data_IF_099947080932
#
_entry.id   IF_099947080932
#
_cell.length_a   1.000
_cell.length_b   1.000
_cell.length_c   1.000
_cell.angle_alpha   90.00
_cell.angle_beta   90.00
_cell.angle_gamma   90.00
#
_symmetry.space_group_name_H-M   'P 1'
#
loop_
_entity.id
_entity.type
_entity.pdbx_description
1 polymer ?
#
# COMPACT_ATOMS: atom_id res chain seq x y z
N UNK A 1 14.01 33.87 63.54
CA UNK A 1 12.10 34.33 62.45
C UNK A 1 13.08 33.52 62.04
N UNK A 2 12.04 32.06 61.25
CA UNK A 2 12.38 31.41 59.73
C UNK A 2 11.82 32.37 58.59
N UNK A 3 12.81 32.13 57.62
CA UNK A 3 11.91 32.28 56.53
C UNK A 3 13.08 30.98 55.38
N UNK A 4 12.87 29.67 55.44
CA UNK A 4 13.66 29.20 54.44
C UNK A 4 12.72 29.66 52.50
N UNK A 5 13.58 30.18 51.94
CA UNK A 5 13.50 30.13 50.15
C UNK A 5 13.68 28.84 49.42
N UNK A 6 12.90 28.18 49.29
CA UNK A 6 13.23 26.88 48.68
C UNK A 6 13.32 27.36 46.97
N UNK A 7 14.70 26.65 46.55
CA UNK A 7 14.99 26.61 45.11
C UNK A 7 13.90 25.68 44.48
N UNK A 8 13.25 26.38 43.06
CA UNK A 8 12.35 25.55 42.04
C UNK A 8 12.97 25.72 41.14
N UNK A 9 13.51 24.83 40.57
CA UNK A 9 14.27 24.88 39.12
C UNK A 9 13.47 24.07 38.70
N UNK A 10 12.34 25.05 37.28
CA UNK A 10 11.61 24.30 36.94
C UNK A 10 12.68 23.42 35.64
N UNK A 11 12.33 22.27 35.22
CA UNK A 11 12.73 21.13 34.74
C UNK A 11 11.74 20.97 33.44
N UNK A 12 11.43 21.90 32.51
CA UNK A 12 10.86 21.69 31.38
C UNK A 12 11.15 20.25 31.09
N UNK A 13 10.25 18.85 31.00
CA UNK A 13 10.72 17.93 29.82
C UNK A 13 9.82 18.17 29.04
N UNK A 14 10.75 18.57 27.95
CA UNK A 14 10.29 18.39 26.16
C UNK A 14 10.05 16.91 26.16
N UNK A 15 9.24 16.02 26.10
CA UNK A 15 8.55 14.80 25.58
C UNK A 15 8.89 15.33 24.38
N UNK A 16 9.88 14.65 23.63
CA UNK A 16 10.10 14.34 22.05
C UNK A 16 8.98 12.98 21.77
N UNK A 17 7.67 13.73 20.90
CA UNK A 17 6.76 13.15 20.88
C UNK A 17 7.76 11.99 19.84
N UNK A 18 8.24 10.86 19.64
CA UNK A 18 8.54 9.97 18.76
C UNK A 18 7.66 9.77 18.47
N UNK A 19 7.09 9.94 17.10
CA UNK A 19 6.11 9.73 15.56
C UNK A 19 7.31 9.20 15.55
N UNK A 20 7.34 8.06 15.25
CA UNK A 20 7.90 6.83 14.97
C UNK A 20 7.76 7.43 13.33
N UNK A 21 8.45 8.14 12.07
CA UNK A 21 8.36 8.01 11.38
C UNK A 21 8.22 6.82 10.49
N UNK A 22 7.23 6.97 9.17
CA UNK A 22 6.66 5.60 8.63
C UNK A 22 8.11 5.58 8.07
N UNK A 23 8.05 3.92 7.66
CA UNK A 23 8.87 3.14 6.88
C UNK A 23 7.90 2.61 5.68
N UNK A 24 7.59 3.09 4.55
CA UNK A 24 7.67 2.87 3.47
C UNK A 24 7.76 1.62 2.80
N UNK A 25 9.80 0.89 2.63
CA UNK A 25 10.02 0.33 2.54
C UNK A 25 9.70 -1.09 3.56
N UNK A 26 9.30 -1.01 4.63
CA UNK A 26 9.23 -1.58 5.88
C UNK A 26 7.76 -2.26 5.51
N UNK A 27 6.93 -1.38 5.33
CA UNK A 27 5.31 -1.30 4.83
C UNK A 27 5.38 -2.01 3.88
N UNK A 28 5.59 -2.21 2.56
CA UNK A 28 5.74 -2.64 1.45
C UNK A 28 6.26 -4.45 1.58
N UNK A 29 7.29 -4.18 2.15
CA UNK A 29 7.64 -5.45 2.45
C UNK A 29 7.03 -6.96 3.28
N UNK A 30 6.15 -6.08 4.67
CA UNK A 30 5.14 -6.58 5.51
C UNK A 30 4.27 -6.98 4.14
N UNK A 31 3.63 -6.05 3.68
CA UNK A 31 2.34 -6.39 2.74
C UNK A 31 2.92 -7.47 1.61
N UNK A 32 4.06 -7.59 0.90
CA UNK A 32 4.49 -8.31 -0.13
C UNK A 32 4.87 -9.64 0.74
N UNK A 33 5.51 -9.89 2.10
CA UNK A 33 5.39 -11.12 2.83
C UNK A 33 3.78 -11.53 3.12
N UNK A 34 2.93 -11.07 3.29
CA UNK A 34 1.83 -11.74 4.02
C UNK A 34 1.01 -11.85 2.06
N UNK A 35 0.90 -11.69 1.35
CA UNK A 35 0.79 -12.07 0.01
C UNK A 35 1.41 -13.53 -0.30
N UNK A 36 2.67 -13.68 -0.52
CA UNK A 36 3.35 -14.63 -0.47
C UNK A 36 3.01 -15.77 0.30
N UNK A 37 3.17 -15.49 1.66
CA UNK A 37 2.28 -16.61 3.24
C UNK A 37 1.29 -17.36 2.25
N UNK A 38 0.49 -16.35 1.49
CA UNK A 38 -1.04 -17.27 0.80
C UNK A 38 -0.22 -18.23 -0.02
N UNK A 39 0.50 -17.79 -0.85
CA UNK A 39 1.03 -18.71 -1.94
C UNK A 39 1.41 -17.34 -3.32
N UNK A 40 2.30 -18.60 -4.14
CA UNK A 40 2.38 -17.98 -5.54
C UNK A 40 1.51 -17.22 -6.36
N UNK A 41 1.99 -16.48 -6.93
CA UNK A 41 1.09 -15.15 -7.67
C UNK A 41 0.87 -15.97 -8.78
N UNK A 42 -0.37 -15.67 -9.62
CA UNK A 42 -0.77 -16.07 -10.62
C UNK A 42 -2.72 -15.53 -11.04
N UNK A 43 -2.48 -15.15 -12.27
CA UNK A 43 -3.69 -15.19 -13.62
C UNK A 43 -4.56 -15.74 -13.59
N UNK A 44 -5.36 -16.08 -13.23
CA UNK A 44 -6.50 -17.33 -14.00
C UNK A 44 -7.79 -17.11 -14.07
N UNK A 45 -8.12 -16.79 -15.05
CA UNK A 45 -9.37 -16.39 -15.66
C UNK A 45 -9.80 -15.20 -15.69
N UNK A 46 -10.96 -14.65 -15.02
CA UNK A 46 -11.19 -13.63 -15.08
C UNK A 46 -12.59 -12.89 -13.81
N UNK A 47 -12.38 -11.75 -13.00
CA UNK A 47 -13.69 -11.18 -12.33
C UNK A 47 -14.41 -10.08 -12.66
N UNK A 48 -15.24 -9.27 -12.00
CA UNK A 48 -15.60 -8.55 -11.99
C UNK A 48 -15.80 -7.39 -11.18
N UNK A 49 -15.02 -6.53 -11.57
CA UNK A 49 -13.97 -5.21 -10.58
C UNK A 49 -14.48 -4.04 -10.93
N UNK A 50 -15.38 -3.50 -9.85
CA UNK A 50 -16.18 -2.01 -10.31
C UNK A 50 -17.26 -1.92 -11.59
N UNK A 51 -17.77 -2.98 -12.06
CA UNK A 51 -18.78 -3.01 -13.56
C UNK A 51 -17.67 -3.78 -14.39
N UNK A 52 -16.41 -3.49 -14.50
CA UNK A 52 -15.47 -4.62 -15.70
C UNK A 52 -14.75 -5.54 -15.00
N UNK A 53 -14.71 -6.43 -16.25
CA UNK A 53 -14.03 -7.88 -16.50
C UNK A 53 -12.45 -7.52 -16.67
N UNK A 54 -12.01 -8.28 -15.51
CA UNK A 54 -10.30 -7.93 -15.90
C UNK A 54 -9.87 -8.99 -15.21
N UNK A 55 -8.27 -9.34 -15.24
CA UNK A 55 -7.93 -10.78 -15.40
C UNK A 55 -7.87 -10.86 -13.63
N UNK A 56 -8.22 -12.27 -13.10
CA UNK A 56 -8.58 -12.60 -11.65
C UNK A 56 -7.01 -13.06 -11.02
N UNK A 57 -6.49 -12.44 -10.35
CA UNK A 57 -5.40 -12.37 -9.70
C UNK A 57 -5.33 -13.30 -8.44
N UNK A 58 -4.35 -14.17 -8.20
CA UNK A 58 -4.84 -15.12 -6.69
C UNK A 58 -3.10 -15.10 -6.18
N UNK A 59 -3.21 -15.15 -4.99
CA UNK A 59 -2.02 -16.04 -4.78
C UNK A 59 -2.26 -17.01 -3.71
N UNK A 60 -1.97 -18.14 -4.17
CA UNK A 60 -2.40 -19.58 -3.89
C UNK A 60 -3.46 -19.55 -4.63
N UNK A 61 -4.50 -20.49 -3.62
CA UNK A 61 -5.89 -20.73 -3.94
C UNK A 61 -6.59 -19.23 -3.63
N UNK A 62 -6.11 -17.92 -3.53
CA UNK A 62 -6.91 -17.26 -2.78
C UNK A 62 -7.42 -16.31 -4.12
N UNK A 63 -8.12 -15.50 -4.53
CA UNK A 63 -8.41 -14.95 -5.50
C UNK A 63 -8.22 -13.30 -4.61
N UNK A 64 -7.35 -12.70 -5.02
CA UNK A 64 -7.14 -11.35 -4.18
C UNK A 64 -8.64 -10.22 -5.13
N UNK A 65 -8.85 -10.19 -5.79
CA UNK A 65 -9.62 -9.28 -6.56
C UNK A 65 -10.97 -9.49 -5.58
N UNK A 66 -11.57 -7.89 -5.11
CA UNK A 66 -12.74 -7.48 -4.20
C UNK A 66 -12.33 -8.06 -2.57
N UNK A 67 -11.04 -8.97 -2.33
CA UNK A 67 -10.51 -9.68 -1.09
C UNK A 67 -9.72 -8.06 -0.47
N UNK A 68 -10.19 -7.61 0.54
CA UNK A 68 -9.53 -6.54 1.06
C UNK A 68 -8.77 -6.74 2.56
N UNK A 69 -8.88 -8.44 2.43
CA UNK A 69 -8.27 -8.56 4.08
C UNK A 69 -6.87 -8.41 4.27
N UNK A 70 -5.91 -8.55 3.13
CA UNK A 70 -4.59 -8.22 3.65
C UNK A 70 -4.46 -6.59 3.25
N UNK A 71 -5.00 -6.13 2.69
CA UNK A 71 -4.51 -4.38 2.79
C UNK A 71 -5.40 -4.19 3.86
N UNK A 72 -6.15 -4.14 4.32
CA UNK A 72 -6.60 -4.24 5.12
C UNK A 72 -5.89 -4.43 6.75
N UNK A 73 -5.79 -5.41 6.38
CA UNK A 73 -4.35 -5.96 7.20
C UNK A 73 -2.89 -5.07 7.67
N UNK A 74 -2.46 -4.56 6.43
CA UNK A 74 -1.75 -3.31 6.21
C UNK A 74 -2.22 -1.74 7.27
N UNK A 75 -3.15 -1.78 6.95
CA UNK A 75 -4.07 -0.73 7.54
C UNK A 75 -3.89 -0.60 9.22
N UNK A 76 -4.51 -1.54 9.61
CA UNK A 76 -3.98 -1.93 10.79
C UNK A 76 -2.63 -2.26 11.59
N UNK A 77 -2.03 -2.71 10.86
CA UNK A 77 -0.56 -3.00 11.42
C UNK A 77 0.61 -1.71 11.20
N UNK A 78 0.32 -0.89 10.01
CA UNK A 78 1.09 0.57 10.37
C UNK A 78 0.51 1.72 9.98
N UNK A 79 -0.89 2.11 10.21
CA UNK A 79 -1.74 2.88 9.85
C UNK A 79 -1.34 3.26 8.15
N UNK A 80 -0.95 2.36 7.19
CA UNK A 80 -0.87 2.77 5.85
C UNK A 80 -2.12 2.36 4.49
N UNK A 81 -1.75 2.98 4.14
CA UNK A 81 -2.77 2.46 2.52
C UNK A 81 -2.29 1.41 1.92
N UNK A 82 -2.68 0.90 1.40
CA UNK A 82 -1.98 -0.64 0.52
C UNK A 82 -3.69 -0.83 -0.75
N UNK A 83 -2.90 -1.58 -1.48
CA UNK A 83 -3.08 -2.09 -2.74
C UNK A 83 -2.82 -2.90 -3.48
N UNK A 84 -3.24 -3.74 -4.21
CA UNK A 84 -3.32 -4.80 -5.27
C UNK A 84 -3.41 -4.68 -6.45
N UNK A 85 -3.14 -4.24 -7.61
CA UNK A 85 -3.22 -3.96 -8.98
C UNK A 85 -3.01 -5.56 -9.90
N UNK A 86 -3.82 -5.46 -10.47
CA UNK A 86 -4.17 -6.44 -11.78
C UNK A 86 -3.42 -6.02 -13.21
N UNK A 87 -2.19 -6.40 -13.72
CA UNK A 87 -2.45 -5.95 -15.11
C UNK A 87 -3.27 -6.70 -16.12
N UNK A 88 -3.78 -5.46 -17.26
CA UNK A 88 -4.70 -6.16 -17.56
C UNK A 88 -4.25 -4.80 -19.48
N UNK A 89 -3.81 -5.88 -20.16
CA UNK A 89 -2.97 -5.23 -21.01
C UNK A 89 -2.18 -4.61 -20.55
N UNK A 90 -1.96 -3.45 -21.13
CA UNK A 90 -0.63 -2.29 -20.69
C UNK A 90 -1.33 -2.10 -19.56
N UNK A 91 -2.30 -1.75 -18.56
CA UNK A 91 -2.78 -1.21 -17.94
C UNK A 91 -2.60 -1.99 -16.31
N UNK A 92 -2.83 -1.68 -15.14
CA UNK A 92 -2.72 -1.69 -13.75
C UNK A 92 -3.78 -1.29 -13.02
N UNK A 93 -4.96 -2.45 -13.19
CA UNK A 93 -6.19 -1.98 -12.20
C UNK A 93 -6.32 -2.44 -10.97
N UNK A 94 -7.19 -1.24 -9.96
CA UNK A 94 -7.24 -1.71 -8.42
C UNK A 94 -7.99 -2.50 -8.45
N UNK A 95 -7.31 -4.18 -7.69
CA UNK A 95 -8.54 -5.18 -8.08
C UNK A 95 -8.61 -5.43 -6.49
N UNK A 96 -7.90 -4.76 -5.14
CA UNK A 96 -8.14 -5.12 -3.76
C UNK A 96 -7.78 -3.71 -3.06
N UNK A 97 -8.21 -2.94 -2.16
CA UNK A 97 -7.46 -1.77 -1.21
C UNK A 97 -8.16 -1.40 -0.61
N UNK A 98 -7.82 -0.25 0.47
CA UNK A 98 -8.35 0.42 1.25
C UNK A 98 -8.30 2.01 1.02
N UNK A 99 -7.30 2.16 0.38
CA UNK A 99 -7.34 3.58 -0.59
C UNK A 99 -8.56 4.24 -0.66
N UNK A 100 -9.46 5.23 -0.14
CA UNK A 100 -10.71 5.79 -0.81
C UNK A 100 -10.67 6.62 -1.85
N UNK A 101 -11.98 6.87 -2.36
CA UNK A 101 -12.29 7.80 -3.20
C UNK A 101 -11.82 9.40 -2.40
N UNK A 102 -12.74 10.43 -3.08
CA UNK A 102 -12.84 11.75 -2.33
C UNK A 102 -14.41 11.21 -2.02
N UNK A 103 -15.31 10.87 -2.82
CA UNK A 103 -16.65 10.13 -2.19
C UNK A 103 -16.35 9.02 -1.24
N UNK A 104 -15.84 8.94 -0.17
CA UNK A 104 -15.40 7.86 0.86
C UNK A 104 -15.32 6.24 0.33
N UNK A 105 -15.66 6.33 -0.72
CA UNK A 105 -15.59 4.55 -1.66
C UNK A 105 -14.01 4.00 -1.42
N UNK A 106 -13.99 2.88 -1.80
CA UNK A 106 -12.54 2.04 -2.09
C UNK A 106 -12.29 2.44 -3.78
N UNK A 107 -11.58 2.96 -3.82
CA UNK A 107 -11.16 3.17 -5.20
C UNK A 107 -10.64 2.02 -6.12
N UNK A 108 -11.76 0.85 -5.64
CA UNK A 108 -11.38 -0.28 -6.68
C UNK A 108 -12.37 0.30 -8.10
N UNK A 109 -10.90 -0.77 -8.90
CA UNK A 109 -11.80 -0.58 -10.76
C UNK A 109 -10.60 0.79 -11.28
N UNK A 110 -9.94 1.62 -9.91
CA UNK A 110 -8.81 2.63 -10.68
C UNK A 110 -7.68 1.93 -11.64
N UNK A 111 -7.21 2.86 -12.53
CA UNK A 111 -5.79 2.07 -12.99
C UNK A 111 -5.01 3.42 -12.24
N UNK A 112 -3.60 3.01 -11.67
CA UNK A 112 -2.41 3.08 -11.52
C UNK A 112 -2.10 4.07 -12.82
N UNK A 113 -2.39 5.88 -12.13
CA UNK A 113 -1.49 6.46 -13.12
C UNK A 113 -0.01 6.47 -13.70
N UNK A 114 -0.32 7.04 -14.94
CA UNK A 114 1.12 6.78 -15.91
C UNK A 114 2.20 7.69 -15.66
N UNK A 115 2.91 7.39 -14.35
CA UNK A 115 3.64 8.09 -13.62
C UNK A 115 5.39 7.28 -13.83
N UNK A 116 6.12 7.61 -12.73
CA UNK A 116 7.56 6.99 -12.41
C UNK A 116 7.19 5.56 -11.81
N UNK A 117 6.24 5.74 -10.87
CA UNK A 117 5.48 4.05 -10.39
C UNK A 117 5.09 3.16 -11.36
N UNK A 118 4.50 3.63 -12.01
CA UNK A 118 4.12 2.93 -12.99
C UNK A 118 5.22 2.35 -14.26
N UNK A 119 6.26 3.70 -14.19
CA UNK A 119 6.86 3.05 -15.56
C UNK A 119 8.23 2.01 -14.67
N UNK A 120 8.31 2.05 -13.67
CA UNK A 120 9.47 1.46 -12.54
C UNK A 120 8.68 -0.53 -12.74
N UNK A 121 7.05 -0.21 -11.97
CA UNK A 121 6.29 -1.27 -11.71
C UNK A 121 6.29 -2.42 -13.28
N UNK A 122 6.06 -1.75 -14.16
CA UNK A 122 6.65 -2.28 -15.81
C UNK A 122 7.77 -2.79 -16.31
N UNK A 123 8.95 -2.36 -15.58
CA UNK A 123 9.85 -2.58 -15.99
C UNK A 123 10.51 -4.16 -15.37
N UNK A 124 9.26 -4.39 -13.70
CA UNK A 124 9.56 -4.98 -13.11
C UNK A 124 10.20 -4.68 -12.00
N UNK A 125 10.66 -3.68 -11.72
CA UNK A 125 11.38 -3.00 -10.87
C UNK A 125 10.87 -1.90 -9.38
N UNK A 126 11.18 -2.06 -8.41
CA UNK A 126 10.37 -1.26 -7.43
C UNK A 126 10.61 0.29 -7.50
N UNK A 127 9.41 1.05 -7.17
CA UNK A 127 9.38 2.41 -6.90
C UNK A 127 8.89 2.95 -5.59
N UNK A 128 10.03 3.43 -4.67
CA UNK A 128 9.89 4.13 -3.71
C UNK A 128 9.76 5.85 -3.66
N UNK A 129 8.96 6.62 -3.24
CA UNK A 129 9.39 8.02 -3.09
C UNK A 129 7.31 9.02 -3.24
N UNK A 130 7.56 9.87 -2.94
CA UNK A 130 6.23 10.82 -3.42
C UNK A 130 5.81 10.74 -4.35
N UNK A 131 4.16 10.17 -4.21
CA UNK A 131 3.52 10.15 -5.08
C UNK A 131 2.29 10.99 -5.09
N UNK A 132 1.26 11.20 -5.99
CA UNK A 132 -0.44 11.53 -5.95
C UNK A 132 -1.17 10.40 -6.12
N UNK A 133 -2.06 10.47 -5.79
CA UNK A 133 -2.90 8.99 -5.55
C UNK A 133 -4.07 9.04 -5.18
N UNK A 134 -4.80 9.67 -6.27
CA UNK A 134 -6.46 10.36 -6.66
C UNK A 134 -6.68 11.30 -5.66
N UNK A 135 -5.30 12.15 -6.20
CA UNK A 135 -5.31 13.58 -5.43
C UNK A 135 -5.03 13.89 -4.28
N UNK A 136 -4.58 12.82 -3.83
CA UNK A 136 -3.96 12.95 -2.25
C UNK A 136 -2.36 12.61 -2.38
N UNK A 137 -1.80 13.27 -1.65
CA UNK A 137 -0.02 12.86 -1.63
C UNK A 137 0.46 12.08 -0.94
N UNK A 138 0.79 10.77 -1.19
CA UNK A 138 1.72 9.86 -0.08
C UNK A 138 3.14 9.65 -0.52
N UNK A 139 3.94 9.13 0.46
CA UNK A 139 5.07 8.60 0.31
C UNK A 139 4.77 7.66 0.43
N UNK A 140 5.13 7.08 -0.74
CA UNK A 140 4.49 5.53 -1.21
C UNK A 140 5.84 4.43 -1.46
N UNK A 141 5.46 3.40 -1.78
CA UNK A 141 6.33 2.17 -2.56
C UNK A 141 5.50 1.17 -3.46
N UNK A 142 6.06 1.13 -4.22
CA UNK A 142 5.38 -0.64 -5.42
C UNK A 142 6.08 -1.01 -5.68
N UNK A 143 5.71 -2.16 -5.26
CA UNK A 143 6.36 -3.71 -5.98
C UNK A 143 6.05 -4.24 -6.84
N UNK A 144 6.47 -4.68 -8.09
CA UNK A 144 6.08 -5.56 -8.69
C UNK A 144 5.16 -7.09 -8.91
N UNK A 145 4.36 -7.22 -9.16
CA UNK A 145 3.74 -9.05 -8.69
C UNK A 145 4.14 -9.62 -9.55
N UNK A 146 5.34 -10.78 -9.54
CA UNK A 146 5.50 -11.48 -11.15
C UNK A 146 4.85 -13.08 -10.50
N UNK A 147 4.82 -13.99 -12.05
CA UNK A 147 4.29 -14.80 -11.41
C UNK A 147 5.18 -16.13 -11.39
N UNK A 148 5.53 -17.15 -11.45
CA UNK A 148 6.29 -18.71 -11.68
C UNK A 148 7.36 -17.74 -12.56
N UNK A 149 7.01 -17.48 -13.94
CA UNK A 149 7.64 -17.21 -14.76
C UNK A 149 8.15 -16.33 -14.87
N UNK A 150 8.57 -15.22 -13.35
CA UNK A 150 9.13 -13.90 -13.66
C UNK A 150 8.67 -12.83 -14.41
N UNK A 151 7.38 -12.96 -15.13
CA UNK A 151 6.55 -12.12 -15.70
C UNK A 151 5.71 -11.32 -14.78
N UNK A 152 5.49 -9.83 -15.36
CA UNK A 152 4.74 -9.20 -14.36
C UNK A 152 3.15 -9.11 -14.62
N UNK A 153 2.72 -9.27 -13.40
CA UNK A 153 1.14 -9.97 -13.50
C UNK A 153 0.19 -8.83 -12.68
N UNK A 154 0.74 -8.02 -11.93
CA UNK A 154 0.12 -6.94 -10.88
C UNK A 154 1.35 -6.41 -10.42
N UNK A 155 0.95 -5.16 -9.33
CA UNK A 155 1.76 -4.63 -8.59
C UNK A 155 1.15 -4.15 -7.21
N UNK A 156 1.90 -4.70 -6.24
CA UNK A 156 1.47 -3.99 -4.80
C UNK A 156 1.74 -2.76 -4.87
N UNK A 157 0.99 -1.99 -3.80
CA UNK A 157 1.24 -0.64 -3.42
C UNK A 157 1.24 -0.02 -1.86
N UNK A 158 2.34 0.34 -1.24
CA UNK A 158 1.73 1.28 0.27
C UNK A 158 1.60 2.61 -0.33
N UNK A 159 0.97 2.93 0.83
CA UNK A 159 1.13 4.64 1.08
C UNK A 159 0.91 5.33 2.19
N UNK A 160 1.82 6.03 3.02
CA UNK A 160 1.56 6.44 4.00
C UNK A 160 1.18 8.21 3.55
N UNK A 161 0.01 9.02 4.15
CA UNK A 161 -0.40 10.27 3.61
C UNK A 161 0.60 11.16 3.90
N UNK A 162 0.95 11.93 3.34
CA UNK A 162 1.55 13.21 4.38
C UNK A 162 0.05 14.22 4.68
#
# INVERSE_FOLDING_TARGET
MKLNRALMLATLAVSASFAHAADPKATIADLDARLVKIGAARVDGTDTVAGKTVPAIFFGERKINNNFDVVDGIRKSHQATATVFVKDGDEFVRVSTNVLTPEGKRGVGTQLARNAAYESVSKGQQFCGPIDVLGTAFDACYNPIKDAGGKVIGASYIGHKK
#
